data_IF_107437145250
#
_entry.id   IF_107437145250
#
_cell.length_a   1.000
_cell.length_b   1.000
_cell.length_c   1.000
_cell.angle_alpha   90.00
_cell.angle_beta   90.00
_cell.angle_gamma   90.00
#
_symmetry.space_group_name_H-M   'P 1'
#
loop_
_entity.id
_entity.type
_entity.pdbx_description
1 polymer ?
#
# COMPACT_ATOMS: atom_id res chain seq x y z
N UNK A 1 16.66 47.24 -9.14
CA UNK A 1 15.71 46.58 -8.62
C UNK A 1 15.85 45.69 -9.12
N UNK A 2 15.96 44.37 -7.65
CA UNK A 2 16.23 42.95 -8.10
C UNK A 2 14.77 42.24 -7.90
N UNK A 3 14.70 40.79 -8.83
CA UNK A 3 13.57 40.48 -9.17
C UNK A 3 12.54 40.53 -8.52
N UNK A 4 11.26 41.07 -7.78
CA UNK A 4 10.13 41.05 -7.53
C UNK A 4 9.45 39.75 -7.15
N UNK A 5 9.59 39.29 -8.33
CA UNK A 5 9.05 37.69 -8.52
C UNK A 5 9.55 36.68 -7.97
N UNK A 6 8.88 35.73 -7.66
CA UNK A 6 9.09 34.51 -6.63
C UNK A 6 9.92 33.65 -7.71
N UNK A 7 10.19 32.14 -7.42
CA UNK A 7 10.45 31.42 -8.49
C UNK A 7 9.30 30.72 -9.50
N UNK A 8 8.32 30.43 -8.89
CA UNK A 8 7.30 29.96 -9.28
C UNK A 8 6.78 30.99 -10.97
N UNK A 9 6.79 31.98 -10.49
CA UNK A 9 6.45 33.13 -11.15
C UNK A 9 7.81 32.93 -12.58
N UNK A 10 9.07 33.16 -11.94
CA UNK A 10 10.09 33.64 -12.42
C UNK A 10 10.58 32.19 -13.83
N UNK A 11 10.51 31.17 -13.45
CA UNK A 11 10.39 30.05 -14.50
C UNK A 11 8.89 29.48 -14.88
N UNK A 12 7.89 30.31 -14.44
CA UNK A 12 6.59 30.32 -15.27
C UNK A 12 5.88 28.82 -15.06
N UNK A 13 6.05 28.53 -13.92
CA UNK A 13 5.33 26.98 -13.06
C UNK A 13 3.91 27.29 -12.62
N UNK A 14 3.33 26.23 -13.23
CA UNK A 14 2.01 26.24 -13.66
C UNK A 14 1.76 24.63 -12.86
N UNK A 15 0.70 24.89 -11.98
CA UNK A 15 0.24 23.89 -10.89
C UNK A 15 -0.15 22.70 -11.92
N UNK A 16 0.30 21.69 -11.11
CA UNK A 16 0.21 20.23 -12.03
C UNK A 16 -0.73 19.08 -11.69
N UNK A 17 -1.49 19.30 -12.29
CA UNK A 17 -2.71 17.80 -11.87
C UNK A 17 -2.15 16.73 -11.08
N UNK A 18 -0.75 16.19 -11.44
CA UNK A 18 -0.42 15.28 -11.09
C UNK A 18 1.27 15.46 -11.27
N UNK A 19 2.08 14.40 -10.51
CA UNK A 19 3.32 14.06 -10.29
C UNK A 19 3.94 13.96 -11.87
N UNK A 20 2.81 13.11 -12.48
CA UNK A 20 3.06 12.51 -14.18
C UNK A 20 2.87 13.40 -15.32
N UNK A 21 2.41 14.46 -14.47
CA UNK A 21 1.65 15.68 -15.59
C UNK A 21 3.14 16.64 -16.20
N UNK A 22 3.62 15.66 -17.24
CA UNK A 22 4.79 15.97 -18.27
C UNK A 22 4.37 17.24 -19.11
N UNK A 23 3.27 17.64 -19.25
CA UNK A 23 3.10 18.55 -20.71
C UNK A 23 2.42 20.17 -20.15
N UNK A 24 2.06 20.04 -18.97
CA UNK A 24 1.52 21.69 -18.35
C UNK A 24 2.48 22.65 -18.27
N UNK A 25 2.27 24.11 -18.88
CA UNK A 25 3.07 24.85 -18.46
C UNK A 25 4.51 24.53 -19.40
N UNK A 26 5.74 25.62 -18.71
CA UNK A 26 6.79 25.18 -19.00
C UNK A 26 7.57 23.61 -18.84
N UNK A 27 7.45 22.84 -17.71
CA UNK A 27 7.48 20.99 -17.77
C UNK A 27 7.18 20.97 -18.99
N UNK A 28 6.64 21.40 -20.22
CA UNK A 28 6.26 20.56 -21.35
C UNK A 28 7.87 20.75 -22.04
N UNK A 29 8.11 21.82 -22.00
CA UNK A 29 9.61 21.73 -22.57
C UNK A 29 10.57 21.17 -22.12
N UNK A 30 10.74 21.51 -20.98
CA UNK A 30 11.31 19.82 -19.91
C UNK A 30 11.33 19.07 -20.59
N UNK A 31 10.65 18.46 -20.32
CA UNK A 31 9.80 17.41 -20.98
C UNK A 31 10.37 16.62 -22.22
N UNK A 32 10.23 17.67 -23.53
CA UNK A 32 10.63 17.65 -24.13
C UNK A 32 12.47 17.30 -24.61
N UNK A 33 13.37 18.09 -23.93
CA UNK A 33 14.26 18.38 -23.99
C UNK A 33 15.17 16.93 -23.25
N UNK A 34 14.60 16.38 -22.35
CA UNK A 34 14.77 15.24 -21.59
C UNK A 34 14.73 13.79 -22.26
N UNK A 35 13.34 13.75 -23.08
CA UNK A 35 12.86 12.76 -24.02
C UNK A 35 14.06 12.89 -25.12
N UNK A 36 14.90 14.04 -25.40
CA UNK A 36 15.73 14.09 -26.67
C UNK A 36 17.27 13.76 -26.45
N UNK A 37 17.80 14.10 -25.07
CA UNK A 37 19.13 14.00 -25.03
C UNK A 37 19.21 13.46 -23.40
N UNK A 38 17.96 13.50 -22.77
CA UNK A 38 18.08 13.29 -21.38
C UNK A 38 18.42 11.69 -21.02
N UNK A 39 18.82 11.33 -19.66
CA UNK A 39 19.36 9.68 -19.34
C UNK A 39 18.57 8.77 -20.00
N UNK A 40 19.10 7.39 -20.54
CA UNK A 40 18.44 6.27 -20.94
C UNK A 40 17.20 5.93 -19.80
N UNK A 41 17.66 6.17 -19.01
CA UNK A 41 16.31 5.94 -17.43
C UNK A 41 15.18 6.94 -18.03
N UNK A 42 14.78 7.80 -18.29
CA UNK A 42 14.03 8.39 -18.83
C UNK A 42 13.60 8.31 -19.71
N UNK A 43 14.39 8.53 -21.10
CA UNK A 43 13.96 8.15 -22.20
C UNK A 43 13.57 7.06 -22.95
N UNK A 44 13.91 6.01 -21.77
CA UNK A 44 12.89 4.71 -21.78
C UNK A 44 11.59 4.58 -21.32
N UNK A 45 11.67 5.09 -20.34
CA UNK A 45 10.83 5.83 -19.40
C UNK A 45 9.43 6.00 -20.23
N UNK A 46 7.89 5.55 -19.55
CA UNK A 46 6.37 6.40 -19.92
C UNK A 46 6.82 7.49 -20.42
N UNK A 47 7.51 8.52 -19.86
CA UNK A 47 7.62 9.45 -20.30
C UNK A 47 7.97 10.18 -21.63
N UNK A 48 8.80 9.01 -22.23
CA UNK A 48 9.45 9.67 -23.33
C UNK A 48 9.42 8.22 -24.59
N UNK A 49 9.34 6.93 -24.25
CA UNK A 49 8.97 5.81 -25.10
C UNK A 49 10.13 5.83 -26.00
N UNK A 50 11.22 6.41 -25.87
CA UNK A 50 12.27 6.57 -26.99
C UNK A 50 13.02 5.30 -26.89
N UNK A 51 14.18 5.18 -27.79
CA UNK A 51 15.45 3.89 -27.84
C UNK A 51 16.43 4.64 -26.64
N UNK A 52 17.64 3.78 -26.22
CA UNK A 52 18.42 3.89 -25.98
C UNK A 52 19.73 4.76 -26.53
N UNK A 53 20.31 5.75 -26.43
CA UNK A 53 21.53 5.80 -27.56
C UNK A 53 22.63 6.53 -26.14
N UNK A 54 24.03 6.73 -26.78
CA UNK A 54 24.95 7.18 -26.34
C UNK A 54 24.81 9.13 -26.64
N UNK A 55 25.22 9.44 -25.56
CA UNK A 55 25.31 10.78 -25.20
C UNK A 55 26.48 11.89 -25.40
N UNK A 56 26.98 12.77 -26.06
CA UNK A 56 28.31 13.79 -25.98
C UNK A 56 28.09 14.16 -24.93
N UNK A 57 29.30 15.05 -24.26
CA UNK A 57 29.05 15.48 -23.49
C UNK A 57 28.20 16.77 -23.14
N UNK A 58 28.45 17.30 -24.08
CA UNK A 58 27.27 18.63 -24.76
C UNK A 58 25.85 18.40 -24.28
N UNK A 59 25.51 17.03 -24.75
CA UNK A 59 24.32 16.49 -24.77
C UNK A 59 23.59 16.20 -23.03
N UNK A 60 25.11 15.90 -22.60
CA UNK A 60 24.92 15.46 -20.88
C UNK A 60 24.40 16.70 -20.46
N UNK A 61 25.49 17.73 -20.52
CA UNK A 61 25.50 19.33 -19.79
C UNK A 61 23.87 19.77 -20.01
N UNK A 62 23.27 19.37 -20.92
CA UNK A 62 21.71 19.94 -21.06
C UNK A 62 20.70 19.00 -20.92
N UNK A 63 21.24 18.08 -20.51
CA UNK A 63 20.56 16.95 -19.82
C UNK A 63 20.02 17.05 -18.11
N UNK A 64 21.87 17.30 -17.94
CA UNK A 64 21.78 18.30 -16.67
C UNK A 64 20.86 18.97 -15.86
N UNK A 65 20.96 20.16 -17.06
CA UNK A 65 19.98 21.25 -16.80
C UNK A 65 18.54 21.20 -16.89
N UNK A 66 18.33 20.06 -18.01
CA UNK A 66 16.65 19.71 -18.11
C UNK A 66 16.44 18.70 -16.79
N UNK A 67 17.29 18.04 -16.05
CA UNK A 67 16.76 17.51 -14.86
C UNK A 67 16.47 18.03 -13.68
N UNK A 68 17.54 19.27 -13.68
CA UNK A 68 17.25 20.15 -12.46
C UNK A 68 15.86 20.94 -12.80
N UNK A 69 15.71 21.51 -13.94
CA UNK A 69 14.25 22.14 -14.23
C UNK A 69 13.28 21.45 -14.30
N UNK A 70 13.33 20.03 -14.23
CA UNK A 70 12.04 19.20 -13.98
C UNK A 70 12.06 18.77 -12.78
N UNK A 71 13.39 18.81 -11.86
CA UNK A 71 13.04 18.85 -10.55
C UNK A 71 11.91 19.89 -9.69
N UNK A 72 12.49 20.96 -10.26
CA UNK A 72 11.89 22.32 -9.65
C UNK A 72 10.49 21.94 -10.05
N UNK A 73 9.87 21.82 -11.13
CA UNK A 73 9.30 21.64 -12.06
C UNK A 73 7.86 21.00 -10.78
N UNK A 74 7.93 19.82 -10.88
CA UNK A 74 7.54 18.58 -10.02
C UNK A 74 7.35 19.15 -8.80
N UNK A 75 8.64 19.67 -7.56
CA UNK A 75 8.82 20.28 -6.25
C UNK A 75 7.46 21.51 -6.40
N UNK A 76 7.81 22.42 -7.26
CA UNK A 76 6.45 23.50 -6.94
C UNK A 76 5.21 23.51 -7.29
N UNK A 77 5.32 22.31 -8.85
CA UNK A 77 4.41 22.03 -9.59
C UNK A 77 3.15 21.32 -8.95
N UNK A 78 3.74 20.45 -8.20
CA UNK A 78 2.94 19.81 -6.42
C UNK A 78 2.91 20.20 -5.45
N UNK A 79 3.97 20.63 -5.05
CA UNK A 79 3.61 20.59 -3.63
C UNK A 79 3.18 22.22 -3.35
N UNK A 80 3.44 23.23 -4.06
CA UNK A 80 3.08 24.58 -3.92
C UNK A 80 1.40 24.75 -4.61
N UNK A 81 0.82 24.29 -3.53
CA UNK A 81 -0.63 24.06 -4.07
C UNK A 81 -1.68 25.39 -3.98
N UNK A 82 -1.30 26.46 -3.47
CA UNK A 82 -1.70 27.59 -3.48
C UNK A 82 -1.36 28.82 -4.41
N UNK A 83 0.29 28.26 -5.18
CA UNK A 83 1.30 28.57 -6.42
C UNK A 83 1.76 29.75 -5.96
N UNK A 84 1.69 30.41 -4.16
CA UNK A 84 2.56 31.68 -3.98
C UNK A 84 3.95 31.55 -3.84
N UNK A 85 4.48 30.20 -4.57
CA UNK A 85 5.69 30.36 -4.09
C UNK A 85 6.73 30.12 -3.45
N UNK A 86 5.90 29.78 -2.43
CA UNK A 86 6.62 29.39 -1.09
C UNK A 86 6.07 27.62 -0.64
N UNK A 87 7.03 26.62 -0.30
CA UNK A 87 6.51 25.20 0.02
C UNK A 87 6.66 25.39 1.76
N UNK A 88 5.14 25.43 2.01
CA UNK A 88 5.28 25.33 3.41
C UNK A 88 5.32 24.18 4.25
N UNK A 89 5.33 24.32 5.64
CA UNK A 89 5.34 23.05 6.50
C UNK A 89 4.22 22.17 6.19
N UNK A 90 3.01 22.87 5.93
CA UNK A 90 1.92 22.31 5.46
C UNK A 90 1.23 21.72 4.65
N UNK A 91 2.20 22.41 3.70
CA UNK A 91 1.48 21.76 2.62
C UNK A 91 2.79 20.67 2.23
N UNK A 92 3.70 20.30 2.89
CA UNK A 92 4.73 19.19 3.40
C UNK A 92 3.95 17.90 3.94
N UNK A 93 3.71 18.28 5.00
CA UNK A 93 3.08 17.34 6.28
C UNK A 93 1.56 16.68 5.77
N UNK A 94 0.82 17.47 4.79
CA UNK A 94 -0.20 16.71 4.05
C UNK A 94 0.41 15.98 2.83
N UNK A 95 1.48 15.69 2.99
CA UNK A 95 2.14 14.47 1.65
C UNK A 95 3.00 13.82 2.63
N UNK A 96 2.97 13.58 4.10
CA UNK A 96 4.14 12.61 4.95
C UNK A 96 3.26 12.21 6.03
N UNK A 97 2.15 12.58 6.49
CA UNK A 97 1.47 12.15 7.62
C UNK A 97 1.34 10.30 7.11
N UNK A 98 2.14 9.99 7.99
CA UNK A 98 1.68 8.11 8.78
C UNK A 98 1.11 8.01 9.94
N UNK A 99 1.10 8.91 10.63
CA UNK A 99 0.20 8.83 12.08
C UNK A 99 -1.10 7.83 12.02
N UNK A 100 -0.96 6.89 12.86
CA UNK A 100 -2.36 5.62 12.89
C UNK A 100 -1.76 4.33 12.87
N UNK A 101 -0.31 4.21 12.25
CA UNK A 101 0.23 2.72 11.97
C UNK A 101 1.28 2.26 13.27
N UNK A 102 0.48 1.35 14.13
CA UNK A 102 1.44 0.95 15.35
C UNK A 102 1.62 -0.61 14.84
N UNK A 103 2.95 -1.06 15.09
CA UNK A 103 3.08 -2.63 14.81
C UNK A 103 2.06 -3.34 16.24
N UNK A 104 1.15 -3.29 16.48
CA UNK A 104 0.03 -3.43 17.62
C UNK A 104 -1.17 -4.41 17.03
N UNK A 105 -1.30 -3.94 15.78
CA UNK A 105 -2.96 -3.71 15.54
C UNK A 105 -4.12 -2.90 15.57
N UNK A 106 -3.65 -1.63 16.53
CA UNK A 106 -4.21 -1.15 17.49
C UNK A 106 -5.50 -0.19 16.45
N UNK A 107 -5.15 0.15 15.33
CA UNK A 107 -6.30 0.41 14.43
C UNK A 107 -7.21 -0.43 14.17
N UNK A 108 -7.56 -1.80 14.52
CA UNK A 108 -8.09 -2.79 13.84
C UNK A 108 -9.40 -3.19 14.77
N UNK A 109 -10.00 -3.27 14.97
CA UNK A 109 -11.73 -3.87 15.72
C UNK A 109 -11.54 -5.49 15.09
N UNK A 110 -10.41 -6.47 15.98
CA UNK A 110 -11.10 -8.27 15.96
C UNK A 110 -11.12 -8.40 16.97
N UNK A 111 -12.76 -9.61 17.30
CA UNK A 111 -13.07 -10.58 17.43
C UNK A 111 -12.79 -12.02 17.15
N UNK A 112 -13.27 -12.56 18.27
CA UNK A 112 -13.78 -14.41 18.52
C UNK A 112 -15.11 -13.59 18.01
N UNK A 113 -15.86 -14.36 17.36
CA UNK A 113 -17.45 -14.17 17.12
C UNK A 113 -18.33 -15.78 17.81
N UNK A 114 -16.87 -16.26 18.52
CA UNK A 114 -17.31 -17.65 19.21
C UNK A 114 -18.57 -18.61 17.98
N UNK A 115 -17.77 -18.72 16.75
CA UNK A 115 -18.60 -19.86 15.64
C UNK A 115 -17.21 -19.89 14.90
N UNK A 116 -17.30 -21.38 14.49
CA UNK A 116 -16.41 -22.09 13.47
C UNK A 116 -16.97 -22.29 12.19
N UNK A 117 -16.24 -22.39 11.13
CA UNK A 117 -16.64 -22.83 9.82
C UNK A 117 -15.55 -24.40 10.01
N UNK A 118 -16.66 -25.39 9.62
CA UNK A 118 -16.73 -26.56 10.26
C UNK A 118 -16.17 -27.03 8.69
N UNK A 119 -15.34 -27.62 7.78
CA UNK A 119 -14.86 -27.80 6.64
C UNK A 119 -14.66 -29.57 6.27
N UNK A 120 -15.31 -30.07 5.57
CA UNK A 120 -15.61 -31.69 5.09
C UNK A 120 -15.52 -32.03 3.94
N UNK A 121 -14.50 -31.91 3.08
CA UNK A 121 -14.78 -32.21 2.07
C UNK A 121 -14.86 -31.17 0.58
N UNK A 122 -15.81 -31.00 -0.07
CA UNK A 122 -16.10 -29.84 -0.84
C UNK A 122 -17.24 -29.18 0.14
N UNK A 123 -17.89 -29.05 1.63
CA UNK A 123 -18.64 -28.98 2.25
C UNK A 123 -18.61 -27.90 3.56
N UNK A 124 -18.67 -27.13 3.64
CA UNK A 124 -18.57 -26.21 4.73
C UNK A 124 -19.80 -26.37 5.83
N UNK A 125 -19.83 -25.91 6.36
CA UNK A 125 -20.85 -25.79 7.63
C UNK A 125 -20.59 -24.54 8.53
N UNK A 126 -21.25 -23.46 8.86
CA UNK A 126 -21.19 -22.51 9.87
C UNK A 126 -21.92 -23.57 11.39
N UNK A 127 -21.25 -23.54 12.48
CA UNK A 127 -20.98 -23.83 13.49
C UNK A 127 -21.30 -23.06 14.63
N UNK A 128 -21.76 -23.15 15.80
CA UNK A 128 -21.39 -22.32 17.15
C UNK A 128 -20.24 -23.09 18.05
N UNK A 129 -20.20 -22.44 18.83
CA UNK A 129 -18.50 -22.30 19.61
C UNK A 129 -18.23 -23.57 20.03
N UNK A 130 -19.25 -24.09 20.17
CA UNK A 130 -18.97 -26.03 20.79
C UNK A 130 -19.36 -27.35 19.91
N UNK A 131 -19.48 -27.14 18.67
CA UNK A 131 -20.19 -27.47 17.37
C UNK A 131 -21.77 -28.53 17.51
N UNK A 132 -22.31 -28.83 18.64
CA UNK A 132 -23.43 -28.76 19.09
C UNK A 132 -24.63 -28.55 17.99
N UNK A 133 -24.00 -26.95 17.06
CA UNK A 133 -24.78 -26.80 16.22
C UNK A 133 -24.22 -26.40 14.62
N UNK A 134 -24.57 -26.88 13.71
CA UNK A 134 -24.02 -26.81 12.52
C UNK A 134 -25.63 -26.35 11.45
N UNK A 135 -25.44 -25.20 10.39
CA UNK A 135 -26.08 -25.30 9.30
C UNK A 135 -24.91 -25.29 7.95
N UNK A 136 -25.48 -25.66 7.12
CA UNK A 136 -24.78 -26.00 5.44
C UNK A 136 -24.00 -24.54 5.34
N UNK A 137 -22.78 -24.08 5.32
CA UNK A 137 -22.79 -22.72 4.15
C UNK A 137 -22.36 -23.08 2.73
N UNK A 138 -23.34 -22.70 1.80
CA UNK A 138 -23.41 -22.80 0.37
C UNK A 138 -23.20 -21.21 -0.31
N UNK A 139 -23.15 -20.33 0.30
CA UNK A 139 -23.43 -19.45 -0.09
C UNK A 139 -22.87 -17.84 0.89
N UNK A 140 -23.76 -17.02 0.82
CA UNK A 140 -22.59 -15.86 1.37
C UNK A 140 -23.14 -15.92 2.96
N UNK A 141 -22.10 -15.60 4.06
CA UNK A 141 -22.17 -15.57 5.50
C UNK A 141 -23.48 -15.06 6.03
N UNK A 142 -24.61 -15.45 6.01
CA UNK A 142 -26.00 -14.91 6.83
C UNK A 142 -26.18 -16.09 7.59
N UNK A 143 -25.53 -16.90 8.40
CA UNK A 143 -26.23 -18.15 8.68
C UNK A 143 -25.84 -18.18 9.92
N UNK A 144 -27.02 -18.10 11.24
CA UNK A 144 -27.33 -18.36 12.48
C UNK A 144 -27.17 -19.77 13.11
N UNK A 145 -25.93 -20.44 13.09
CA UNK A 145 -25.77 -21.91 13.60
C UNK A 145 -27.40 -22.24 14.94
N UNK A 146 -27.56 -21.63 15.57
CA UNK A 146 -28.58 -21.63 16.32
C UNK A 146 -29.84 -22.83 16.06
N UNK A 147 -29.97 -22.64 14.56
CA UNK A 147 -31.41 -23.81 13.78
C UNK A 147 -30.77 -25.19 14.13
N UNK A 148 -29.51 -25.79 13.51
CA UNK A 148 -28.58 -26.50 13.48
C UNK A 148 -29.07 -27.67 13.84
N UNK A 149 -28.06 -28.71 13.62
CA UNK A 149 -28.13 -30.11 14.09
C UNK A 149 -26.60 -30.20 14.82
N UNK A 150 -26.13 -31.15 15.72
CA UNK A 150 -24.62 -31.58 15.86
C UNK A 150 -23.96 -31.64 14.73
N UNK A 151 -22.84 -30.99 14.75
CA UNK A 151 -21.86 -30.82 13.32
C UNK A 151 -21.48 -32.33 12.82
N UNK A 152 -20.99 -33.39 13.89
CA UNK A 152 -20.35 -34.48 13.23
C UNK A 152 -21.79 -35.24 12.86
N UNK A 153 -22.83 -34.99 13.34
CA UNK A 153 -24.02 -35.78 13.21
C UNK A 153 -24.08 -34.95 11.47
N UNK A 154 -24.12 -33.81 11.27
CA UNK A 154 -24.74 -33.30 10.18
C UNK A 154 -23.52 -33.61 9.54
N UNK A 155 -22.42 -34.01 9.33
CA UNK A 155 -21.87 -33.75 8.52
C UNK A 155 -21.55 -35.68 7.99
N UNK A 156 -21.95 -36.71 8.80
CA UNK A 156 -21.88 -37.78 8.84
C UNK A 156 -23.56 -38.12 7.98
N UNK A 157 -24.74 -37.76 8.23
CA UNK A 157 -25.61 -37.22 7.74
C UNK A 157 -25.41 -37.59 6.05
N UNK A 158 -24.34 -36.09 5.56
CA UNK A 158 -23.99 -35.68 4.68
C UNK A 158 -23.12 -36.31 3.43
N UNK A 159 -22.89 -37.33 4.25
CA UNK A 159 -21.79 -39.01 3.31
C UNK A 159 -20.54 -37.87 3.56
N UNK A 160 -20.08 -37.10 4.60
CA UNK A 160 -18.78 -36.35 4.26
C UNK A 160 -18.14 -36.21 5.61
N UNK A 161 -16.31 -36.10 5.96
CA UNK A 161 -15.99 -36.33 7.32
C UNK A 161 -15.29 -35.07 7.28
N UNK A 162 -14.92 -34.57 8.66
CA UNK A 162 -14.69 -32.96 8.84
C UNK A 162 -13.30 -33.56 9.02
N UNK A 163 -12.62 -32.22 8.33
CA UNK A 163 -11.19 -32.24 7.51
C UNK A 163 -10.40 -31.47 8.88
N UNK A 164 -10.76 -30.17 8.69
CA UNK A 164 -10.69 -28.99 9.76
C UNK A 164 -11.51 -27.78 10.18
N UNK A 165 -10.76 -27.12 10.67
CA UNK A 165 -12.01 -25.96 11.83
C UNK A 165 -11.19 -24.69 11.32
N UNK A 166 -11.96 -23.87 11.35
CA UNK A 166 -11.35 -22.44 10.96
C UNK A 166 -12.31 -21.63 12.38
N UNK A 167 -11.81 -21.22 13.20
CA UNK A 167 -12.63 -20.23 13.73
C UNK A 167 -12.93 -18.61 12.98
N UNK A 168 -13.96 -18.33 13.45
CA UNK A 168 -14.38 -17.10 12.90
C UNK A 168 -14.24 -15.93 13.74
N UNK A 169 -13.53 -14.60 12.92
CA UNK A 169 -13.09 -13.32 13.90
C UNK A 169 -14.39 -12.14 12.86
N UNK A 170 -14.47 -11.62 14.34
CA UNK A 170 -15.34 -10.27 13.74
C UNK A 170 -14.43 -9.47 13.17
N UNK A 171 -14.40 -9.08 12.32
CA UNK A 171 -13.01 -7.09 11.76
C UNK A 171 -14.52 -6.40 11.63
N UNK A 172 -14.47 -5.21 12.52
CA UNK A 172 -15.46 -4.53 13.25
C UNK A 172 -14.99 -3.02 12.65
N UNK A 173 -13.49 -2.85 12.62
CA UNK A 173 -13.00 -1.36 12.03
C UNK A 173 -11.57 -1.88 11.91
N UNK A 174 -11.19 -1.39 10.67
CA UNK A 174 -9.96 -0.96 10.38
C UNK A 174 -9.27 0.58 9.89
N UNK A 175 -8.40 1.33 10.81
CA UNK A 175 -7.91 2.61 10.17
C UNK A 175 -7.36 2.45 8.69
N UNK A 176 -7.95 3.23 8.42
CA UNK A 176 -7.40 3.72 6.71
C UNK A 176 -6.10 4.50 7.01
N UNK A 177 -4.82 3.84 6.67
CA UNK A 177 -3.39 4.42 7.03
C UNK A 177 -3.08 4.76 5.76
N UNK A 178 -4.21 5.08 4.42
CA UNK A 178 -3.39 5.96 3.50
C UNK A 178 -4.31 7.42 3.44
N UNK A 179 -4.31 7.21 4.65
CA UNK A 179 -5.49 8.79 4.99
C UNK A 179 -6.29 9.56 3.84
N UNK A 180 -7.04 8.85 3.14
CA UNK A 180 -8.05 9.56 2.18
C UNK A 180 -7.51 10.15 1.41
N UNK A 181 -6.23 10.34 0.98
CA UNK A 181 -5.69 10.80 -0.23
C UNK A 181 -5.23 10.08 -1.02
N UNK A 182 -4.61 10.58 -1.93
CA UNK A 182 -4.41 10.00 -3.66
C UNK A 182 -3.18 9.51 -3.26
N UNK A 183 -2.85 8.18 -2.62
CA UNK A 183 -1.66 7.77 -2.56
C UNK A 183 -1.03 7.24 -3.23
N UNK A 184 -1.62 7.52 -4.91
CA UNK A 184 -1.06 7.34 -6.21
C UNK A 184 -0.53 8.32 -6.29
N UNK A 185 -0.88 9.47 -6.04
CA UNK A 185 -0.08 11.12 -6.26
C UNK A 185 0.86 10.87 -5.58
N UNK A 186 1.06 10.49 -4.25
CA UNK A 186 1.78 10.40 -3.52
C UNK A 186 3.37 9.77 -3.82
N UNK A 187 2.83 8.10 -4.25
CA UNK A 187 3.57 7.37 -4.76
C UNK A 187 4.61 7.66 -6.05
N UNK A 188 3.62 8.72 -6.87
CA UNK A 188 3.82 8.78 -8.09
C UNK A 188 4.76 10.46 -8.19
N UNK A 189 4.82 11.22 -7.09
CA UNK A 189 5.42 12.44 -6.77
C UNK A 189 6.95 12.04 -6.31
N UNK A 190 6.66 11.05 -5.21
CA UNK A 190 8.48 10.47 -4.73
C UNK A 190 8.81 9.51 -5.95
N UNK A 191 8.20 8.76 -6.30
CA UNK A 191 8.59 8.07 -7.50
C UNK A 191 9.48 9.27 -8.75
N UNK A 192 8.82 9.89 -9.48
CA UNK A 192 9.66 10.89 -10.07
C UNK A 192 10.23 11.68 -9.39
N UNK A 193 10.79 12.08 -7.88
CA UNK A 193 11.49 13.07 -7.34
C UNK A 193 12.62 11.88 -7.57
N UNK A 194 12.89 11.27 -7.13
CA UNK A 194 14.10 9.57 -7.58
C UNK A 194 14.58 9.43 -8.79
N UNK A 195 13.35 9.45 -9.59
CA UNK A 195 13.69 9.31 -10.99
C UNK A 195 14.85 9.88 -11.59
N UNK A 196 14.13 11.50 -11.06
CA UNK A 196 14.90 12.90 -12.08
C UNK A 196 15.85 12.74 -11.09
N UNK A 197 16.07 12.65 -9.84
CA UNK A 197 17.51 12.64 -8.95
C UNK A 197 18.68 11.37 -9.23
N UNK A 198 18.08 10.37 -9.21
CA UNK A 198 18.77 9.48 -9.99
C UNK A 198 19.19 10.02 -11.66
N UNK A 199 18.77 10.65 -12.61
CA UNK A 199 18.93 10.84 -13.37
C UNK A 199 20.06 11.81 -13.69
N UNK A 200 20.09 13.03 -12.47
CA UNK A 200 20.58 14.14 -12.59
C UNK A 200 22.05 13.33 -11.59
N UNK A 201 22.12 12.34 -10.37
CA UNK A 201 23.41 12.10 -10.07
C UNK A 201 24.07 11.23 -11.49
N UNK A 202 23.55 10.73 -12.54
CA UNK A 202 23.97 10.01 -13.41
C UNK A 202 24.96 11.15 -14.02
N UNK A 203 23.88 12.21 -14.52
CA UNK A 203 24.70 12.96 -15.33
C UNK A 203 25.73 13.69 -14.46
N UNK A 204 25.73 14.28 -13.18
CA UNK A 204 27.14 14.60 -12.77
C UNK A 204 28.04 13.82 -12.81
N UNK A 205 28.22 12.39 -12.89
CA UNK A 205 28.97 11.33 -13.00
C UNK A 205 29.19 11.96 -14.33
N UNK A 206 29.24 11.75 -15.61
CA UNK A 206 28.97 11.80 -16.54
C UNK A 206 30.16 12.52 -16.76
N UNK A 207 29.91 14.02 -16.36
CA UNK A 207 30.53 15.28 -16.04
C UNK A 207 31.86 15.31 -15.35
N UNK A 208 32.08 14.06 -14.44
CA UNK A 208 33.40 14.21 -13.97
C UNK A 208 33.06 15.31 -12.29
N UNK A 209 31.82 15.36 -12.01
CA UNK A 209 31.37 16.46 -10.91
C UNK A 209 31.46 15.03 -9.62
N UNK A 210 32.39 15.49 -9.14
CA UNK A 210 33.04 14.67 -7.67
C UNK A 210 31.67 14.51 -6.23
N UNK A 211 31.77 13.05 -6.18
CA UNK A 211 30.55 12.69 -4.97
C UNK A 211 31.08 13.49 -3.77
N UNK A 212 32.23 13.83 -3.55
CA UNK A 212 32.11 15.41 -2.53
C UNK A 212 31.71 16.66 -2.96
N UNK A 213 31.03 16.85 -3.86
CA UNK A 213 30.23 18.33 -4.28
C UNK A 213 28.78 17.94 -3.50
N UNK A 214 29.04 19.62 -2.96
CA UNK A 214 27.90 19.44 -2.19
C UNK A 214 26.46 19.14 -2.62
N UNK A 215 26.31 19.55 -3.48
CA UNK A 215 24.95 18.90 -4.68
C UNK A 215 24.76 17.49 -5.04
N UNK A 216 25.89 16.83 -4.86
CA UNK A 216 25.98 15.68 -5.53
C UNK A 216 25.69 15.18 -4.33
N UNK A 217 26.32 15.36 -3.19
CA UNK A 217 26.43 14.65 -1.77
C UNK A 217 24.77 15.24 -1.37
N UNK A 218 24.22 16.32 -1.35
CA UNK A 218 23.05 16.28 -0.95
C UNK A 218 22.06 15.63 -1.26
N UNK A 219 22.12 15.57 -2.90
CA UNK A 219 21.29 14.45 -3.74
C UNK A 219 21.55 13.28 -3.80
N UNK A 220 22.70 12.63 -3.07
CA UNK A 220 22.87 11.45 -2.64
C UNK A 220 21.99 10.81 -1.52
N UNK A 221 22.35 11.98 -0.51
CA UNK A 221 22.05 11.61 0.55
C UNK A 221 20.48 12.08 0.59
N UNK A 222 19.51 12.84 -0.06
CA UNK A 222 17.86 12.26 -0.47
C UNK A 222 17.83 11.15 -1.08
N UNK A 223 18.51 11.02 -1.88
CA UNK A 223 18.50 9.23 -2.61
C UNK A 223 18.29 8.49 -2.03
N UNK A 224 18.67 8.24 -0.91
CA UNK A 224 19.38 7.61 0.22
C UNK A 224 18.03 7.16 0.93
N UNK A 225 17.75 8.32 1.42
CA UNK A 225 16.24 7.97 2.40
C UNK A 225 15.10 7.94 1.65
N UNK A 226 14.85 8.09 0.33
CA UNK A 226 13.88 8.06 -0.65
C UNK A 226 13.69 6.70 -1.21
N UNK A 227 14.72 6.17 -1.38
CA UNK A 227 14.98 4.99 -2.37
C UNK A 227 15.61 4.11 -1.16
N UNK A 228 14.92 3.66 -0.76
CA UNK A 228 15.48 3.05 0.91
C UNK A 228 15.34 1.35 1.02
N UNK A 229 14.91 0.95 0.34
CA UNK A 229 14.41 -0.53 -0.03
C UNK A 229 13.53 -0.68 0.79
N UNK A 230 12.63 -0.02 1.46
CA UNK A 230 11.89 -0.06 3.22
C UNK A 230 12.71 -0.60 4.48
N UNK A 231 13.91 -0.07 4.63
CA UNK A 231 15.19 -0.35 5.72
C UNK A 231 14.65 0.74 6.22
N UNK A 232 15.14 0.28 7.60
CA UNK A 232 15.56 1.55 8.33
C UNK A 232 17.33 1.96 8.67
N UNK A 233 17.81 2.97 9.41
CA UNK A 233 18.72 2.96 9.17
C UNK A 233 20.03 2.06 8.95
N UNK A 234 19.56 0.84 9.90
CA UNK A 234 20.35 -0.28 10.16
C UNK A 234 20.14 -1.52 9.23
N UNK A 235 19.47 -1.01 8.61
CA UNK A 235 18.83 -2.07 7.51
C UNK A 235 18.05 -2.92 7.47
N UNK A 236 17.56 -2.85 8.68
CA UNK A 236 16.58 -4.20 8.94
C UNK A 236 14.95 -3.57 8.25
N UNK A 237 14.35 -4.41 7.95
CA UNK A 237 12.77 -3.90 7.41
C UNK A 237 12.26 -2.48 8.30
N UNK A 238 12.05 -1.62 8.19
CA UNK A 238 11.56 -0.30 9.17
C UNK A 238 9.88 -0.61 9.80
N UNK A 239 10.10 0.10 11.12
CA UNK A 239 8.66 -0.52 11.19
C UNK A 239 7.39 -0.33 10.54
N UNK A 240 7.22 1.02 9.93
CA UNK A 240 5.81 1.21 9.54
C UNK A 240 5.88 0.15 8.42
N UNK A 241 6.77 -0.02 7.35
CA UNK A 241 6.67 -1.58 6.68
C UNK A 241 5.99 -2.35 7.36
N UNK A 242 6.32 -3.13 8.26
CA UNK A 242 6.32 -4.19 8.97
C UNK A 242 5.25 -4.18 9.75
N UNK A 243 4.41 -2.89 10.25
CA UNK A 243 3.18 -2.69 10.26
C UNK A 243 2.10 -2.95 9.58
N UNK A 244 2.24 -2.18 8.38
CA UNK A 244 1.66 -2.44 7.19
C UNK A 244 1.26 -4.07 6.63
N UNK A 245 2.59 -4.02 6.52
CA UNK A 245 2.39 -6.03 6.01
C UNK A 245 1.58 -7.11 6.71
N UNK A 246 1.47 -6.73 8.43
CA UNK A 246 0.43 -7.47 8.96
C UNK A 246 -1.04 -6.87 9.00
N UNK A 247 -1.01 -5.53 8.75
CA UNK A 247 -2.75 -4.99 8.23
C UNK A 247 -2.82 -5.55 6.71
N UNK A 248 -1.93 -5.86 5.87
CA UNK A 248 -2.01 -6.17 4.44
C UNK A 248 -2.53 -8.05 4.42
N UNK A 249 -1.99 -8.48 5.55
CA UNK A 249 -2.42 -9.47 5.59
C UNK A 249 -3.94 -10.20 6.09
N UNK A 250 -4.59 -9.10 6.40
CA UNK A 250 -6.04 -9.03 7.19
C UNK A 250 -6.77 -8.84 5.96
N UNK A 251 -6.02 -8.07 4.92
CA UNK A 251 -6.82 -8.01 3.39
C UNK A 251 -6.16 -8.41 2.52
N UNK A 252 -5.47 -9.56 2.34
CA UNK A 252 -4.83 -10.05 1.07
C UNK A 252 -5.68 -10.68 -0.06
N UNK A 253 -6.54 -11.28 0.55
CA UNK A 253 -7.68 -12.05 -0.22
C UNK A 253 -8.82 -12.22 0.13
N UNK A 254 -9.63 -10.69 0.40
CA UNK A 254 -11.15 -10.45 0.53
C UNK A 254 -12.07 -10.95 -0.51
N UNK A 255 -13.08 -11.12 -0.48
CA UNK A 255 -14.24 -11.50 -1.29
C UNK A 255 -14.97 -10.46 -1.04
N UNK A 256 -15.07 -10.56 -2.93
CA UNK A 256 -15.89 -9.44 -3.29
C UNK A 256 -17.43 -9.34 -4.19
N UNK A 257 -18.31 -8.46 -3.91
CA UNK A 257 -19.36 -9.00 -4.60
C UNK A 257 -19.65 -10.02 -5.93
N UNK A 258 -18.56 -9.87 -6.87
CA UNK A 258 -18.00 -10.59 -8.35
C UNK A 258 -17.81 -12.04 -7.64
N UNK A 259 -17.47 -12.27 -6.46
CA UNK A 259 -16.65 -13.45 -6.00
C UNK A 259 -17.87 -15.00 -6.09
N UNK A 260 -17.23 -16.44 -6.74
CA UNK A 260 -18.24 -17.12 -6.98
C UNK A 260 -18.74 -17.76 -5.39
N UNK A 261 -19.95 -18.10 -5.37
CA UNK A 261 -20.11 -19.56 -4.22
C UNK A 261 -18.95 -20.67 -4.07
N UNK A 262 -18.16 -20.98 -4.65
CA UNK A 262 -17.47 -21.74 -5.12
C UNK A 262 -16.08 -21.38 -4.50
N UNK A 263 -15.35 -20.04 -5.04
CA UNK A 263 -14.73 -19.45 -4.60
C UNK A 263 -14.70 -18.38 -3.19
N UNK A 264 -15.60 -18.07 -2.81
CA UNK A 264 -15.76 -17.68 -1.46
C UNK A 264 -15.37 -18.25 -0.17
N UNK A 265 -15.45 -19.95 -0.08
CA UNK A 265 -14.58 -20.50 1.05
C UNK A 265 -12.85 -20.95 1.22
N UNK A 266 -12.11 -19.96 -0.63
CA UNK A 266 -10.51 -19.53 -0.38
C UNK A 266 -10.50 -17.93 0.23
N UNK A 267 -11.91 -17.41 -0.10
CA UNK A 267 -11.28 -15.75 0.65
C UNK A 267 -11.33 -15.53 2.08
N UNK A 268 -11.09 -14.22 2.33
CA UNK A 268 -10.97 -13.74 3.66
C UNK A 268 -10.95 -14.51 4.90
N UNK A 269 -9.72 -15.75 4.76
CA UNK A 269 -8.76 -16.42 5.43
C UNK A 269 -7.64 -15.62 5.35
N UNK A 270 -6.72 -16.04 6.69
CA UNK A 270 -5.61 -15.75 7.35
C UNK A 270 -5.28 -17.33 8.29
N UNK A 271 -4.06 -16.74 8.28
CA UNK A 271 -2.73 -18.13 9.26
C UNK A 271 -3.52 -17.84 10.43
N UNK A 272 -3.97 -18.86 11.16
CA UNK A 272 -4.38 -18.20 12.47
C UNK A 272 -3.41 -18.30 13.11
N UNK A 273 -1.89 -18.61 13.06
CA UNK A 273 -0.55 -18.32 14.07
C UNK A 273 -0.11 -16.79 13.60
N UNK A 274 -0.11 -16.07 12.15
CA UNK A 274 -0.01 -15.02 11.54
C UNK A 274 -1.01 -14.06 12.52
N UNK A 275 -2.90 -14.38 12.61
CA UNK A 275 -3.68 -13.65 12.88
C UNK A 275 -3.32 -13.42 14.85
N UNK A 276 -2.61 -14.57 15.78
CA UNK A 276 -2.88 -14.85 17.12
C UNK A 276 -1.72 -14.65 17.52
N UNK A 277 -0.37 -14.40 16.60
CA UNK A 277 0.95 -14.35 16.91
C UNK A 277 1.51 -12.86 16.87
N UNK A 278 0.97 -12.34 15.34
CA UNK A 278 1.86 -11.10 14.45
C UNK A 278 0.94 -10.08 14.00
N UNK A 279 -0.44 -10.57 14.09
CA UNK A 279 -1.73 -9.26 14.47
C UNK A 279 -2.10 -8.74 15.46
N UNK A 280 -2.64 -9.98 16.54
CA UNK A 280 -3.12 -9.60 17.66
C UNK A 280 -3.23 -10.59 18.73
N UNK A 281 -2.04 -10.36 19.69
CA UNK A 281 -1.33 -11.53 20.46
C UNK A 281 -2.36 -12.00 21.52
N UNK A 282 -3.53 -11.08 21.63
CA UNK A 282 -4.81 -10.87 22.82
C UNK A 282 -5.62 -11.78 22.21
N UNK A 283 -5.79 -12.18 21.01
CA UNK A 283 -6.91 -13.18 20.62
C UNK A 283 -6.47 -14.79 21.21
N UNK A 284 -7.64 -15.16 21.23
CA UNK A 284 -7.22 -16.73 21.83
C UNK A 284 -8.31 -17.23 21.24
N UNK A 285 -8.38 -18.66 20.90
CA UNK A 285 -9.31 -19.56 20.26
C UNK A 285 -9.39 -20.69 21.35
N UNK A 286 -10.29 -21.13 21.70
CA UNK A 286 -10.31 -22.48 22.19
C UNK A 286 -10.47 -23.38 21.30
N UNK A 287 -9.52 -24.72 21.97
CA UNK A 287 -9.34 -25.97 21.02
C UNK A 287 -10.84 -26.55 20.98
N UNK A 288 -11.75 -27.01 19.97
CA UNK A 288 -12.69 -28.04 19.54
C UNK A 288 -12.64 -29.05 18.51
N UNK A 289 -13.21 -29.60 19.52
CA UNK A 289 -12.56 -31.45 18.57
C UNK A 289 -11.78 -31.98 18.36
N UNK A 290 -10.42 -31.66 18.66
CA UNK A 290 -9.15 -31.97 18.03
C UNK A 290 -8.82 -31.89 16.72
N UNK A 291 -9.71 -31.10 16.51
CA UNK A 291 -9.58 -31.18 14.53
C UNK A 291 -8.72 -29.80 14.40
N UNK A 292 -7.57 -30.24 13.12
CA UNK A 292 -6.66 -28.99 12.68
C UNK A 292 -7.72 -27.61 12.39
N UNK A 293 -6.64 -27.14 13.50
CA UNK A 293 -6.94 -25.50 13.19
C UNK A 293 -5.73 -24.70 12.93
N UNK A 294 -5.57 -24.22 11.50
CA UNK A 294 -4.27 -23.28 10.70
C UNK A 294 -5.13 -22.19 10.26
N UNK A 295 -6.09 -21.91 9.82
CA UNK A 295 -6.59 -20.61 9.12
C UNK A 295 -8.16 -20.31 10.17
N UNK A 296 -7.71 -18.61 9.83
CA UNK A 296 -9.18 -18.28 10.51
C UNK A 296 -9.81 -18.01 9.35
N UNK A 297 -11.15 -17.49 9.08
CA UNK A 297 -12.09 -17.13 8.71
C UNK A 297 -12.21 -15.42 9.25
N UNK A 298 -11.84 -14.37 7.90
CA UNK A 298 -12.58 -12.79 8.64
C UNK A 298 -14.41 -12.65 8.11
N UNK A 299 -14.90 -12.08 8.89
CA UNK A 299 -15.83 -11.46 8.59
C UNK A 299 -16.27 -10.03 8.98
N UNK A 300 -17.09 -9.23 8.22
CA UNK A 300 -16.68 -7.39 8.05
C UNK A 300 -17.79 -7.06 8.85
N UNK A 301 -17.88 -6.06 9.51
CA UNK A 301 -18.74 -5.30 9.85
C UNK A 301 -19.69 -4.74 8.87
N UNK A 302 -20.88 -4.69 9.09
CA UNK A 302 -22.05 -3.97 7.57
C UNK A 302 -22.29 -2.60 8.44
N UNK A 303 -22.22 -2.57 9.65
CA UNK A 303 -22.81 -0.98 10.39
C UNK A 303 -21.46 -1.30 11.79
N UNK A 304 -22.19 0.66 12.26
CA UNK A 304 -21.12 1.10 13.17
C UNK A 304 -22.47 1.58 14.63
N UNK A 305 -22.00 1.50 15.46
CA UNK A 305 -21.60 0.31 15.65
C UNK A 305 -22.04 -1.17 15.47
N UNK A 306 -20.70 -2.34 15.11
CA UNK A 306 -21.18 -3.46 14.56
C UNK A 306 -22.16 -4.21 15.21
N UNK A 307 -23.59 -4.81 14.58
CA UNK A 307 -24.71 -5.57 15.04
C UNK A 307 -24.84 -6.67 13.99
N UNK A 308 -24.07 -6.47 12.89
CA UNK A 308 -24.63 -7.57 11.23
C UNK A 308 -22.91 -7.29 11.04
N UNK A 309 -22.82 -8.96 10.50
CA UNK A 309 -21.36 -9.03 8.97
C UNK A 309 -21.65 -9.76 8.47
N UNK A 310 -20.78 -9.41 7.17
CA UNK A 310 -20.87 -10.02 5.67
C UNK A 310 -19.64 -10.33 5.52
N UNK A 311 -19.22 -11.57 4.67
CA UNK A 311 -17.95 -11.78 3.95
C UNK A 311 -17.89 -11.35 2.85
N UNK A 312 -18.78 -10.57 2.47
CA UNK A 312 -18.23 -9.24 0.94
C UNK A 312 -17.55 -8.07 1.83
N UNK A 313 -16.32 -7.80 1.31
CA UNK A 313 -15.91 -6.67 1.84
C UNK A 313 -16.62 -5.44 1.11
N UNK A 314 -17.01 -5.28 0.17
CA UNK A 314 -17.94 -4.45 -0.68
C UNK A 314 -19.14 -4.14 0.00
N UNK A 315 -19.72 -5.05 0.87
CA UNK A 315 -21.18 -4.62 1.77
C UNK A 315 -20.71 -4.21 3.47
N UNK A 316 -18.93 -3.87 3.67
CA UNK A 316 -18.46 -3.68 4.68
C UNK A 316 -19.17 -2.19 5.13
N UNK A 317 -19.21 -1.36 6.43
CA UNK A 317 -19.40 -0.71 6.78
C UNK A 317 -18.35 0.56 5.62
N UNK A 318 -19.03 1.95 5.36
CA UNK A 318 -18.14 2.62 4.93
C UNK A 318 -17.11 2.71 5.04
N UNK A 319 -16.50 2.97 6.20
CA UNK A 319 -14.72 3.74 6.87
C UNK A 319 -14.15 1.96 6.28
N UNK A 320 -14.71 0.56 6.66
CA UNK A 320 -13.90 -1.01 6.71
C UNK A 320 -13.73 -0.92 5.35
N UNK A 321 -14.56 -0.60 4.53
CA UNK A 321 -14.43 -1.01 3.18
C UNK A 321 -13.48 0.12 2.84
N UNK A 322 -13.78 1.50 3.01
CA UNK A 322 -12.83 2.27 1.95
C UNK A 322 -11.29 2.00 2.53
N UNK A 323 -10.92 1.66 4.00
CA UNK A 323 -9.52 0.98 4.61
C UNK A 323 -9.30 -0.59 4.06
N UNK A 324 -10.12 -1.03 3.79
CA UNK A 324 -9.74 -3.02 3.23
C UNK A 324 -9.41 -2.48 2.04
N UNK A 325 -10.15 -1.32 0.76
CA UNK A 325 -9.93 -0.89 -0.25
C UNK A 325 -8.80 -0.44 -0.97
N UNK A 326 -8.57 0.27 -0.09
CA UNK A 326 -7.37 0.98 0.04
C UNK A 326 -6.20 0.53 -0.07
N UNK A 327 -6.12 -0.44 1.01
CA UNK A 327 -4.61 -1.48 1.01
C UNK A 327 -4.27 -2.51 0.58
N UNK A 328 -5.78 -3.03 -0.14
CA UNK A 328 -6.09 -4.10 -1.37
C UNK A 328 -5.02 -3.55 -2.32
N UNK A 329 -5.30 -2.08 -2.91
CA UNK A 329 -5.46 -1.57 -3.81
C UNK A 329 -3.51 -1.44 -4.12
N UNK A 330 -2.97 -1.42 -2.86
CA UNK A 330 -1.35 -0.74 -2.54
C UNK A 330 -0.88 -2.21 -3.05
N UNK A 331 -1.75 -3.46 -2.60
CA UNK A 331 -0.73 -4.86 -2.44
C UNK A 331 0.01 -5.18 -1.74
N UNK A 332 0.66 -6.71 -1.84
CA UNK A 332 1.98 -6.60 -0.74
C UNK A 332 2.75 -6.58 -1.86
N UNK A 333 3.90 -5.45 -1.88
CA UNK A 333 5.29 -5.35 -2.54
C UNK A 333 5.66 -6.47 -2.01
N UNK A 334 6.15 -6.95 -2.67
CA UNK A 334 7.06 -8.06 -2.29
C UNK A 334 8.93 -8.20 -2.86
N UNK A 335 8.75 -6.97 -3.64
CA UNK A 335 10.79 -6.83 -3.58
C UNK A 335 10.60 -4.77 -4.08
N UNK A 336 11.03 -4.45 -2.75
CA UNK A 336 12.02 -3.43 -2.72
C UNK A 336 13.22 -3.00 -2.68
N UNK A 337 14.15 -2.61 -3.96
CA UNK A 337 15.78 -2.92 -3.66
C UNK A 337 16.03 -1.43 -3.56
N UNK A 338 16.90 -0.98 -2.68
CA UNK A 338 17.63 -0.04 -2.12
C UNK A 338 18.68 -0.18 -3.74
N UNK A 339 17.98 1.65 -3.93
CA UNK A 339 19.34 2.26 -5.06
C UNK A 339 18.29 1.90 -6.36
N UNK A 340 17.06 1.17 -6.53
CA UNK A 340 16.95 0.71 -8.15
C UNK A 340 16.25 2.07 -8.78
N UNK A 341 15.99 2.65 -8.24
CA UNK A 341 15.30 4.59 -8.48
C UNK A 341 14.36 4.41 -8.62
N UNK A 342 13.06 3.55 -8.11
CA UNK A 342 12.33 3.57 -7.91
C UNK A 342 11.97 3.84 -6.30
N UNK A 343 10.53 4.06 -6.22
CA UNK A 343 10.17 4.15 -4.88
C UNK A 343 8.74 3.65 -4.54
N UNK A 344 8.34 2.30 -3.76
CA UNK A 344 7.13 2.02 -3.59
C UNK A 344 6.60 2.68 -2.38
N UNK A 345 5.34 1.71 -2.09
CA UNK A 345 4.48 2.87 -0.78
C UNK A 345 5.20 2.67 0.50
N UNK A 346 5.93 0.90 0.73
CA UNK A 346 6.92 0.30 1.16
C UNK A 346 8.19 1.09 2.06
N UNK A 347 8.59 1.73 0.62
CA UNK A 347 9.19 3.03 0.89
C UNK A 347 9.53 4.17 1.47
N UNK A 348 7.85 4.96 1.17
CA UNK A 348 7.57 6.16 1.20
C UNK A 348 7.70 6.25 2.61
N UNK A 349 7.05 4.98 3.52
CA UNK A 349 6.59 5.02 5.13
C UNK A 349 8.06 4.41 5.88
N UNK A 350 8.96 4.37 5.27
CA UNK A 350 10.04 4.18 5.71
C UNK A 350 10.88 5.67 6.15
N UNK A 351 10.61 6.71 5.52
CA UNK A 351 11.79 7.76 5.01
C UNK A 351 11.67 8.58 6.33
N UNK A 352 10.91 8.27 7.68
CA UNK A 352 11.58 8.50 8.92
C UNK A 352 12.24 7.80 9.58
N UNK A 353 12.70 6.89 9.39
CA UNK A 353 13.41 5.84 9.78
C UNK A 353 14.76 5.59 9.57
N UNK A 354 15.33 6.61 8.05
CA UNK A 354 16.31 6.80 7.78
C UNK A 354 16.83 8.47 7.59
#
# INVERSE_FOLDING_TARGET
TGATDNLTKTLGISKLSSAKDYTTGNRGYVTRALCLIGPNTIVKSSRCSGSSRSRSTDEVEISMFANIGDLIYLSYGVLDNDSNGDITSTEISAFSNTSGVNSSGGGTGLSLYSRFEVVAGSTSYISNENMSKCVTYTDNYTVDPSSGSDCVLKAFTDGVSITEIRPIFKFDSLTDITGGGLLSSRIDMVSELTSISTALDGDFTSLGISSTNILRKSLSEGLSKLDNGATAKDNAICTAATAFDLLYLLVKNPADNSTSSSDLKSKNLISLTDLTTSVDSSLSVVDVANLPMTKARLVYATDSPASTYTDSYEKAESSLYTAIKNINSIGGESSTVKGDGKVGFRELICIAEN
#
